data_IF_268116005297
#
_entry.id   IF_268116005297
#
_cell.length_a   1.000
_cell.length_b   1.000
_cell.length_c   1.000
_cell.angle_alpha   90.00
_cell.angle_beta   90.00
_cell.angle_gamma   90.00
#
_symmetry.space_group_name_H-M   'P 1'
#
loop_
_entity.id
_entity.type
_entity.pdbx_description
1 polymer ?
#
# COMPACT_ATOMS: atom_id res chain seq x y z
N UNK A 1 -4.49 -26.23 -30.58
CA UNK A 1 -3.51 -26.32 -29.88
C UNK A 1 -3.70 -25.36 -28.49
N UNK A 2 -3.68 -26.54 -27.21
CA UNK A 2 -4.11 -25.57 -26.23
C UNK A 2 -2.50 -25.07 -25.38
N UNK A 3 -2.47 -24.23 -25.62
CA UNK A 3 -1.06 -23.05 -25.12
C UNK A 3 -1.39 -23.34 -23.43
N UNK A 4 -1.01 -24.66 -23.05
CA UNK A 4 -1.19 -25.06 -21.54
C UNK A 4 0.26 -24.11 -20.90
N UNK A 5 0.35 -23.02 -20.51
CA UNK A 5 0.64 -22.37 -20.15
C UNK A 5 1.10 -22.84 -18.53
N UNK A 6 1.41 -24.11 -18.16
CA UNK A 6 1.76 -24.05 -16.92
C UNK A 6 2.91 -22.81 -15.71
N UNK A 7 2.57 -21.92 -15.66
CA UNK A 7 2.68 -21.05 -14.36
C UNK A 7 2.41 -21.93 -13.20
N UNK A 8 3.23 -22.31 -12.49
CA UNK A 8 2.66 -22.95 -10.90
C UNK A 8 2.36 -21.84 -10.21
N UNK A 9 1.46 -21.72 -9.60
CA UNK A 9 0.29 -20.15 -9.12
C UNK A 9 1.63 -20.32 -7.74
N UNK A 10 2.26 -19.47 -7.70
CA UNK A 10 2.82 -19.10 -6.19
C UNK A 10 2.35 -18.48 -4.89
N UNK A 11 2.69 -18.70 -3.87
CA UNK A 11 1.62 -18.46 -2.72
C UNK A 11 1.91 -16.58 -2.52
N UNK A 12 1.05 -16.49 -2.59
CA UNK A 12 1.25 -14.63 -1.72
C UNK A 12 1.97 -14.37 -0.04
N UNK A 13 3.41 -13.67 -0.49
CA UNK A 13 4.22 -13.71 0.35
C UNK A 13 3.59 -13.53 0.86
N UNK A 14 3.23 -12.05 1.13
CA UNK A 14 2.47 -10.98 1.85
C UNK A 14 1.40 -11.51 3.11
N UNK A 15 0.92 -12.31 2.02
CA UNK A 15 -0.52 -12.84 2.96
C UNK A 15 0.12 -14.08 4.00
N UNK A 16 0.74 -15.01 3.61
CA UNK A 16 1.78 -15.88 4.44
C UNK A 16 2.68 -15.56 5.68
N UNK A 17 3.15 -14.00 5.05
CA UNK A 17 3.76 -13.37 6.34
C UNK A 17 2.56 -13.21 7.17
N UNK A 18 1.77 -12.47 7.50
CA UNK A 18 0.57 -11.71 7.75
C UNK A 18 -0.13 -12.74 8.92
N UNK A 19 -0.73 -14.18 8.24
CA UNK A 19 -1.33 -15.23 8.82
C UNK A 19 -0.25 -15.78 9.60
N UNK A 20 0.81 -15.79 9.34
CA UNK A 20 1.72 -16.52 10.79
C UNK A 20 2.00 -15.36 11.33
N UNK A 21 1.37 -14.47 11.77
CA UNK A 21 1.74 -13.21 12.55
C UNK A 21 2.60 -12.31 12.37
N UNK A 22 3.36 -12.54 11.49
CA UNK A 22 4.54 -11.47 11.19
C UNK A 22 3.98 -10.22 10.93
N UNK A 23 5.70 -9.37 10.97
CA UNK A 23 5.21 -7.86 10.32
C UNK A 23 5.55 -7.61 9.17
N UNK A 24 5.30 -7.11 8.04
CA UNK A 24 5.56 -6.95 6.55
C UNK A 24 6.21 -5.89 6.53
N UNK A 25 7.16 -4.66 6.14
CA UNK A 25 7.61 -3.70 5.87
C UNK A 25 7.29 -3.43 4.52
N UNK A 26 6.96 -2.70 3.78
CA UNK A 26 6.97 -2.18 2.43
C UNK A 26 7.07 -0.97 2.01
N UNK A 27 7.38 -0.57 0.34
CA UNK A 27 7.44 0.50 0.03
C UNK A 27 5.77 1.18 -0.92
N UNK A 28 6.02 2.18 -1.36
CA UNK A 28 4.63 3.21 -2.01
C UNK A 28 5.88 3.50 -3.66
N UNK A 29 4.86 3.32 -4.20
CA UNK A 29 5.64 3.69 -5.91
C UNK A 29 4.16 4.69 -6.33
N UNK A 30 4.58 6.25 -6.41
CA UNK A 30 4.07 6.93 -6.30
C UNK A 30 4.15 8.00 -8.53
N UNK A 31 5.43 7.76 -8.33
CA UNK A 31 5.38 8.30 -9.64
C UNK A 31 5.06 7.53 -10.82
N UNK A 32 4.58 6.30 -11.22
CA UNK A 32 4.19 5.69 -12.02
C UNK A 32 4.90 4.98 -13.37
N UNK A 33 6.19 5.03 -13.11
CA UNK A 33 7.10 4.57 -13.50
C UNK A 33 7.93 2.97 -13.18
N UNK A 34 7.75 2.21 -14.36
CA UNK A 34 8.36 1.28 -14.49
C UNK A 34 9.19 0.74 -14.23
N UNK A 35 10.66 1.63 -14.04
CA UNK A 35 11.86 1.28 -13.95
C UNK A 35 11.92 1.52 -12.41
N UNK A 36 11.16 2.98 -11.61
CA UNK A 36 11.02 3.00 -10.49
C UNK A 36 10.41 2.37 -9.78
N UNK A 37 8.96 1.59 -9.81
CA UNK A 37 9.21 0.58 -9.08
C UNK A 37 9.48 -0.68 -9.60
N UNK A 38 10.55 -1.39 -10.27
CA UNK A 38 11.49 -2.36 -10.39
C UNK A 38 12.50 -1.89 -9.40
N UNK A 39 13.31 -0.69 -9.00
CA UNK A 39 14.44 -0.37 -8.46
C UNK A 39 13.23 -0.78 -6.99
N UNK A 40 12.22 -0.02 -6.36
CA UNK A 40 11.88 -0.76 -4.86
C UNK A 40 11.52 -1.54 -5.25
N UNK A 41 11.69 -2.55 -5.88
CA UNK A 41 10.80 -4.31 -5.69
C UNK A 41 12.07 -4.60 -5.41
N UNK A 42 13.19 -4.32 -6.32
CA UNK A 42 14.59 -5.35 -5.63
C UNK A 42 15.09 -4.56 -4.25
N UNK A 43 14.52 -4.06 -3.93
CA UNK A 43 15.29 -3.30 -2.65
C UNK A 43 15.31 -4.49 -1.41
N UNK A 44 14.36 -5.61 -1.31
CA UNK A 44 13.83 -6.49 -0.67
C UNK A 44 13.01 -6.34 0.54
N UNK A 45 11.92 -5.31 0.32
CA UNK A 45 11.37 -5.49 0.89
C UNK A 45 9.89 -6.36 0.67
N UNK A 46 9.11 -6.91 1.85
CA UNK A 46 7.97 -7.47 1.89
C UNK A 46 6.88 -7.17 0.66
N UNK A 47 6.51 -5.98 0.55
CA UNK A 47 5.63 -5.68 -0.19
C UNK A 47 5.76 -4.18 -0.93
N UNK A 48 5.08 -4.17 -1.92
CA UNK A 48 5.85 -2.70 -2.62
C UNK A 48 3.91 -2.34 -3.67
N UNK A 49 3.58 -1.25 -2.70
CA UNK A 49 1.82 -0.74 -3.53
C UNK A 49 2.21 0.28 -4.58
N UNK A 50 1.12 -0.09 -5.60
CA UNK A 50 1.74 0.74 -7.02
C UNK A 50 0.23 1.93 -6.66
N UNK A 51 0.73 3.28 -6.36
CA UNK A 51 -0.68 3.72 -6.36
C UNK A 51 -1.08 4.65 -7.51
N UNK A 52 -2.40 4.38 -7.45
CA UNK A 52 -3.25 4.78 -8.83
C UNK A 52 -4.42 6.22 -8.74
N UNK A 53 -4.18 6.47 -6.85
CA UNK A 53 -5.34 7.10 -6.24
C UNK A 53 -4.32 8.71 -6.12
N UNK A 54 -3.09 8.53 -6.43
CA UNK A 54 -2.26 10.45 -5.80
C UNK A 54 -1.39 10.05 -6.87
N UNK A 55 -1.30 9.15 -7.59
CA UNK A 55 -0.09 9.06 -8.84
C UNK A 55 -0.01 10.35 -9.58
N UNK A 56 1.55 10.51 -9.58
CA UNK A 56 1.67 11.76 -10.54
C UNK A 56 1.80 11.47 -12.36
N UNK A 57 1.49 10.23 -12.54
CA UNK A 57 1.74 9.39 -13.57
C UNK A 57 0.71 9.28 -14.50
N UNK A 58 -0.22 9.74 -13.68
CA UNK A 58 -1.56 9.62 -14.39
C UNK A 58 -2.37 8.75 -14.25
N UNK A 59 -3.64 7.73 -14.86
CA UNK A 59 -4.18 7.05 -14.97
C UNK A 59 -3.38 5.98 -15.38
N UNK A 60 -2.07 5.95 -16.41
CA UNK A 60 -1.80 4.53 -16.76
C UNK A 60 -2.12 3.45 -16.44
N UNK A 61 -1.90 2.70 -17.23
CA UNK A 61 -2.24 0.86 -16.69
C UNK A 61 -1.37 0.73 -15.56
N UNK A 62 -1.32 0.08 -14.81
CA UNK A 62 -0.27 -0.70 -13.56
C UNK A 62 0.56 -1.71 -14.18
N UNK A 63 0.28 -2.19 -15.72
CA UNK A 63 0.83 -3.51 -15.97
C UNK A 63 1.99 -3.50 -16.28
N UNK A 64 2.72 -2.31 -16.90
CA UNK A 64 3.97 -2.33 -16.83
C UNK A 64 4.85 -2.18 -15.93
N UNK A 65 4.77 -1.40 -14.32
CA UNK A 65 5.04 -1.64 -13.52
C UNK A 65 4.62 -3.12 -12.75
N UNK A 66 3.66 -3.71 -12.78
CA UNK A 66 3.32 -5.26 -12.13
C UNK A 66 4.24 -5.97 -13.60
N UNK A 67 4.62 -5.51 -14.65
CA UNK A 67 5.82 -6.67 -15.08
C UNK A 67 7.07 -6.67 -14.93
N UNK A 68 7.86 -5.16 -14.32
CA UNK A 68 8.44 -5.24 -13.70
C UNK A 68 9.08 -5.97 -12.79
N UNK A 69 8.25 -5.36 -11.78
CA UNK A 69 8.35 -6.37 -10.33
C UNK A 69 8.33 -7.60 -10.73
N UNK A 70 7.36 -8.31 -11.34
CA UNK A 70 6.70 -10.00 -11.39
C UNK A 70 7.97 -10.35 -11.43
N UNK A 71 9.10 -10.41 -11.22
CA UNK A 71 10.46 -11.30 -11.08
C UNK A 71 11.62 -10.87 -9.31
N UNK A 72 10.86 -9.94 -8.98
CA UNK A 72 11.44 -9.85 -7.30
C UNK A 72 10.77 -10.50 -6.46
N UNK A 73 11.22 -10.97 -5.58
CA UNK A 73 10.18 -11.43 -4.11
C UNK A 73 9.11 -10.58 -3.39
N UNK A 74 9.36 -9.28 -4.04
CA UNK A 74 8.45 -8.43 -3.11
C UNK A 74 6.94 -8.95 -3.93
N UNK A 75 5.54 -8.99 -3.10
CA UNK A 75 4.24 -9.28 -3.21
C UNK A 75 3.83 -7.37 -3.52
N UNK A 76 3.50 -7.52 -4.67
CA UNK A 76 2.96 -6.00 -5.47
C UNK A 76 1.18 -6.08 -5.50
N UNK A 77 0.51 -4.75 -4.80
CA UNK A 77 -0.18 -4.45 -4.52
C UNK A 77 -0.67 -3.31 -5.37
N UNK A 78 -1.63 -3.04 -5.65
CA UNK A 78 -1.91 -1.64 -6.44
C UNK A 78 -3.20 -0.67 -5.17
N UNK A 79 -3.09 0.19 -4.62
CA UNK A 79 -3.81 1.39 -4.41
C UNK A 79 -4.74 1.69 -5.31
N UNK A 80 -6.28 1.53 -5.53
CA UNK A 80 -6.98 1.62 -7.16
C UNK A 80 -7.54 3.27 -6.57
N UNK A 81 -7.84 3.70 -7.36
CA UNK A 81 -8.31 5.32 -7.45
C UNK A 81 -9.70 5.55 -6.79
N UNK A 82 -10.49 4.57 -6.31
CA UNK A 82 -11.93 4.51 -5.67
C UNK A 82 -12.35 3.52 -5.37
N UNK A 83 -12.91 2.95 -4.60
CA UNK A 83 -13.92 1.94 -4.19
C UNK A 83 -15.11 1.28 -5.49
N UNK A 84 -14.17 0.75 -6.85
CA UNK A 84 -15.05 0.54 -7.60
C UNK A 84 -14.37 -0.81 -8.50
N UNK A 85 -15.67 -1.45 -8.39
CA UNK A 85 -15.36 -2.86 -8.87
C UNK A 85 -14.26 -3.19 -10.26
N UNK A 86 -14.58 -2.08 -11.09
CA UNK A 86 -13.94 -2.11 -12.47
C UNK A 86 -12.25 -1.87 -11.95
N UNK A 87 -12.61 -1.08 -11.22
CA UNK A 87 -10.80 -0.54 -10.74
C UNK A 87 -10.13 -1.41 -10.31
N UNK A 88 -11.20 -2.35 -9.40
CA UNK A 88 -10.57 -3.45 -8.52
C UNK A 88 -10.00 -4.51 -9.54
N UNK A 89 -11.02 -4.83 -10.68
CA UNK A 89 -10.92 -6.17 -11.63
C UNK A 89 -9.62 -6.05 -12.31
N UNK A 90 -9.97 -4.44 -12.81
CA UNK A 90 -8.47 -4.18 -13.50
C UNK A 90 -7.26 -4.57 -13.06
N UNK A 91 -7.17 -3.52 -11.93
CA UNK A 91 -5.64 -4.26 -11.20
C UNK A 91 -5.47 -5.48 -10.67
N UNK A 92 -6.23 -6.18 -10.56
CA UNK A 92 -6.21 -7.79 -10.47
C UNK A 92 -5.59 -8.34 -11.74
N UNK A 93 -6.66 -7.86 -12.47
CA UNK A 93 -6.27 -8.74 -13.89
C UNK A 93 -4.99 -8.32 -14.65
N UNK A 94 -4.61 -7.39 -13.97
CA UNK A 94 -2.96 -6.54 -14.60
C UNK A 94 -1.90 -7.42 -13.92
N UNK A 95 -2.50 -8.40 -12.89
CA UNK A 95 -1.45 -8.67 -11.81
C UNK A 95 -1.01 -8.55 -10.80
N UNK A 96 -1.86 -7.64 -10.21
CA UNK A 96 -1.49 -7.64 -8.86
C UNK A 96 -2.08 -8.55 -7.88
N UNK A 97 -1.15 -8.91 -6.59
CA UNK A 97 -1.70 -10.04 -5.61
C UNK A 97 -2.50 -9.15 -4.57
N UNK A 98 -3.09 -8.08 -4.36
CA UNK A 98 -3.85 -7.34 -3.94
C UNK A 98 -4.08 -6.12 -4.34
N UNK A 99 -4.98 -5.72 -3.73
CA UNK A 99 -5.54 -4.24 -3.98
C UNK A 99 -5.81 -3.19 -2.66
N UNK A 100 -5.33 -2.03 -2.24
CA UNK A 100 -5.86 -1.23 -1.09
C UNK A 100 -7.00 -0.21 -1.84
N UNK A 101 -7.75 -0.52 -1.00
CA UNK A 101 -9.25 0.72 -2.05
C UNK A 101 -9.75 1.49 -0.55
N UNK A 102 -9.56 2.88 -1.31
CA UNK A 102 -9.42 4.02 -0.45
C UNK A 102 -10.70 4.51 0.26
N UNK A 103 -10.80 4.81 0.88
CA UNK A 103 -12.31 5.79 1.58
C UNK A 103 -13.49 4.78 1.86
N UNK A 104 -13.09 3.39 2.36
CA UNK A 104 -14.08 3.11 3.37
C UNK A 104 -14.68 3.19 4.28
N UNK A 105 -15.76 3.72 4.28
CA UNK A 105 -16.09 4.26 5.32
C UNK A 105 -17.98 3.62 6.28
N UNK A 106 -18.10 2.33 5.61
CA UNK A 106 -19.31 1.85 5.97
C UNK A 106 -19.01 0.05 5.93
N UNK A 107 -19.94 -0.73 6.07
CA UNK A 107 -19.75 -2.32 6.02
C UNK A 107 -20.10 -2.51 4.89
N UNK A 108 -21.06 -1.41 4.09
CA UNK A 108 -21.43 -1.81 3.12
C UNK A 108 -20.24 -1.20 1.89
N UNK A 109 -19.54 -0.66 2.13
CA UNK A 109 -18.42 -0.18 1.23
C UNK A 109 -17.23 -0.79 1.19
N UNK A 110 -16.85 -1.79 2.59
CA UNK A 110 -15.94 -3.07 2.67
C UNK A 110 -16.42 -3.97 2.34
N UNK A 111 -17.95 -4.48 1.65
CA UNK A 111 -18.58 -5.75 1.20
C UNK A 111 -18.57 -5.19 -0.38
N UNK A 112 -18.56 -4.36 -0.86
CA UNK A 112 -18.27 -3.75 -1.99
C UNK A 112 -16.81 -4.16 -2.61
N UNK A 113 -15.73 -3.94 -1.95
CA UNK A 113 -14.62 -3.90 -1.72
C UNK A 113 -14.31 -5.47 -2.00
N UNK A 114 -14.66 -6.21 -0.71
CA UNK A 114 -14.20 -7.45 -0.71
C UNK A 114 -15.14 -8.53 -1.62
N UNK A 115 -16.50 -8.16 -1.84
CA UNK A 115 -17.00 -8.77 -3.79
C UNK A 115 -16.16 -8.23 -4.59
N UNK A 116 -15.85 -7.61 -5.33
CA UNK A 116 -14.75 -7.29 -6.14
C UNK A 116 -13.75 -7.75 -6.23
N UNK A 117 -13.26 -8.16 -4.97
CA UNK A 117 -11.60 -8.77 -5.23
C UNK A 117 -11.71 -10.40 -5.49
N UNK A 118 -12.62 -10.88 -4.92
CA UNK A 118 -13.26 -12.53 -4.92
C UNK A 118 -14.09 -12.72 -6.01
N UNK A 119 -13.40 -13.83 -6.44
CA UNK A 119 -14.62 -15.02 -8.13
C UNK A 119 -15.70 -15.36 -7.14
N UNK A 120 -16.47 -15.37 -7.65
CA UNK A 120 -17.71 -16.43 -7.06
C UNK A 120 -17.32 -18.08 -6.48
N UNK A 121 -17.95 -18.59 -4.96
CA UNK A 121 -18.93 -17.55 -4.85
C UNK A 121 -18.73 -17.13 -3.58
N UNK A 122 -17.26 -16.37 -2.93
CA UNK A 122 -17.24 -15.90 -2.09
C UNK A 122 -17.07 -14.27 -2.81
N UNK A 123 -17.17 -13.56 -4.27
CA UNK A 123 -17.40 -12.25 -4.18
C UNK A 123 -18.45 -12.42 -6.21
N UNK A 124 -17.56 -11.14 -6.75
CA UNK A 124 -18.69 -10.92 -8.01
C UNK A 124 -17.14 -11.05 -8.95
N UNK A 125 -16.32 -10.65 -8.50
CA UNK A 125 -15.34 -10.79 -9.43
C UNK A 125 -15.25 -11.17 -10.58
N UNK A 126 -15.35 -10.78 -12.07
CA UNK A 126 -15.47 -11.72 -13.27
C UNK A 126 -14.19 -12.25 -13.77
N UNK A 127 -14.01 -13.67 -14.07
CA UNK A 127 -13.25 -14.27 -14.91
C UNK A 127 -12.47 -13.88 -15.97
N UNK A 128 -11.35 -13.66 -16.10
CA UNK A 128 -10.51 -13.18 -17.19
C UNK A 128 -9.06 -13.11 -16.14
N UNK A 129 -8.19 -13.95 -16.36
CA UNK A 129 -7.35 -14.48 -15.84
C UNK A 129 -5.82 -14.03 -17.10
N UNK A 130 -5.81 -12.59 -17.79
CA UNK A 130 -4.92 -12.91 -18.84
C UNK A 130 -3.35 -12.78 -18.52
N UNK A 131 -3.41 -11.75 -17.54
CA UNK A 131 -2.23 -11.67 -16.60
C UNK A 131 -1.91 -12.05 -15.38
N UNK A 132 -3.02 -12.13 -14.39
CA UNK A 132 -2.91 -12.66 -13.48
C UNK A 132 -2.78 -14.22 -13.11
N UNK A 133 -3.14 -14.84 -14.15
CA UNK A 133 -2.38 -16.36 -14.28
C UNK A 133 -0.62 -16.53 -14.36
N UNK A 134 -0.31 -15.91 -14.55
CA UNK A 134 1.55 -15.29 -14.01
C UNK A 134 1.78 -15.63 -13.04
N UNK A 135 1.27 -15.28 -11.85
CA UNK A 135 0.92 -14.83 -10.70
C UNK A 135 0.25 -16.05 -9.47
N UNK A 136 -0.31 -15.39 -9.06
CA UNK A 136 -1.75 -16.58 -8.20
C UNK A 136 -2.22 -17.57 -8.82
N UNK A 137 -2.44 -17.80 -10.40
CA UNK A 137 -2.98 -18.46 -11.11
C UNK A 137 -4.37 -18.20 -11.62
N UNK A 138 -4.84 -19.11 -12.20
CA UNK A 138 -6.18 -18.96 -13.30
C UNK A 138 -7.21 -19.47 -12.19
N UNK A 139 -6.67 -20.49 -11.73
CA UNK A 139 -8.02 -21.42 -10.84
C UNK A 139 -8.66 -20.40 -9.84
N UNK A 140 -10.01 -20.57 -9.60
CA UNK A 140 -10.86 -19.39 -9.14
C UNK A 140 -10.71 -19.25 -7.29
N UNK A 141 -10.65 -20.90 -6.82
CA UNK A 141 -10.56 -21.12 -5.74
C UNK A 141 -8.93 -20.97 -5.05
N UNK A 142 -8.39 -21.36 -5.70
CA UNK A 142 -6.65 -21.16 -5.37
C UNK A 142 -6.30 -19.38 -5.74
N UNK A 143 -7.25 -18.13 -6.33
CA UNK A 143 -6.90 -17.35 -6.44
C UNK A 143 -7.41 -16.35 -4.96
N UNK A 144 -8.92 -17.25 -5.16
CA UNK A 144 -9.34 -16.57 -3.41
C UNK A 144 -8.59 -16.65 -2.16
N UNK A 145 -7.85 -17.97 -2.82
CA UNK A 145 -7.14 -18.60 -1.44
C UNK A 145 -5.74 -17.37 -1.42
N UNK A 146 -5.48 -16.95 -2.08
CA UNK A 146 -4.27 -15.68 -2.59
C UNK A 146 -4.14 -14.33 -2.26
N UNK A 147 -5.44 -13.70 -3.40
CA UNK A 147 -5.84 -12.68 -3.00
C UNK A 147 -5.93 -11.90 -2.22
N UNK A 148 -5.17 -10.45 -1.74
CA UNK A 148 -5.47 -9.50 -0.63
C UNK A 148 -6.49 -8.54 -0.70
N UNK A 149 -7.67 -8.14 -0.06
CA UNK A 149 -8.56 -7.35 -0.20
C UNK A 149 -7.88 -6.21 1.25
N UNK A 150 -7.49 -5.35 0.81
CA UNK A 150 -7.09 -4.09 2.09
C UNK A 150 -7.99 -3.21 2.19
N UNK A 151 -8.66 -2.74 3.24
CA UNK A 151 -9.47 -1.20 2.63
C UNK A 151 -8.71 -0.24 3.69
N UNK A 152 -9.06 0.96 3.42
CA UNK A 152 -8.85 2.13 4.02
C UNK A 152 -9.28 2.68 4.95
N UNK A 153 -9.58 2.79 5.84
CA UNK A 153 -10.00 3.63 7.02
C UNK A 153 -9.30 5.00 7.16
N UNK A 154 -9.68 6.43 6.81
CA UNK A 154 -9.18 7.43 6.52
C UNK A 154 -10.38 9.01 6.72
N UNK A 155 -11.50 8.23 7.57
CA UNK A 155 -12.34 9.39 7.46
C UNK A 155 -13.29 9.00 9.49
N UNK A 156 -13.06 10.23 9.97
CA UNK A 156 -14.31 9.52 11.33
C UNK A 156 -15.40 9.02 11.22
N UNK A 157 -16.17 8.73 10.09
CA UNK A 157 -16.94 8.38 9.25
C UNK A 157 -16.75 6.30 9.77
N UNK A 158 -15.48 6.20 8.91
CA UNK A 158 -15.07 4.80 9.27
C UNK A 158 -14.70 4.30 10.53
N UNK A 159 -13.59 5.32 11.37
CA UNK A 159 -13.51 5.14 12.32
C UNK A 159 -14.38 4.65 13.27
N UNK A 160 -15.46 5.39 13.00
CA UNK A 160 -16.71 5.07 13.99
C UNK A 160 -16.94 3.70 13.64
N UNK A 161 -16.76 3.05 13.08
CA UNK A 161 -17.42 1.76 12.11
C UNK A 161 -16.36 0.77 12.35
N UNK A 162 -15.35 1.14 12.83
CA UNK A 162 -13.79 0.24 12.20
C UNK A 162 -13.70 -0.96 12.73
N UNK A 163 -14.98 -1.25 13.60
CA UNK A 163 -15.16 -3.15 14.13
C UNK A 163 -15.47 -3.78 13.38
N UNK A 164 -16.75 -2.88 12.75
CA UNK A 164 -17.33 -4.04 11.67
C UNK A 164 -17.25 -3.49 10.60
N UNK A 165 -16.07 -2.86 9.98
CA UNK A 165 -15.32 -2.51 8.47
C UNK A 165 -14.57 -4.52 8.63
N UNK A 166 -13.68 -4.21 9.85
CA UNK A 166 -12.35 -5.42 10.01
C UNK A 166 -13.18 -6.33 10.32
N UNK A 167 -14.64 -6.49 10.29
CA UNK A 167 -15.36 -7.54 10.47
C UNK A 167 -15.52 -8.74 9.21
N UNK A 168 -15.72 -7.66 8.02
CA UNK A 168 -16.32 -8.15 6.81
C UNK A 168 -15.42 -8.78 6.59
N UNK A 169 -16.17 -10.68 6.13
CA UNK A 169 -15.59 -11.40 5.50
C UNK A 169 -14.83 -11.15 4.12
N UNK A 170 -13.68 -11.48 3.80
CA UNK A 170 -12.81 -11.41 2.78
C UNK A 170 -11.95 -10.09 2.73
N UNK A 171 -12.14 -9.42 3.86
CA UNK A 171 -11.62 -8.26 4.00
C UNK A 171 -9.76 -8.44 4.97
N UNK A 172 -9.20 -8.64 4.06
CA UNK A 172 -7.76 -9.40 4.60
C UNK A 172 -6.91 -7.96 5.52
N UNK A 173 -7.25 -6.79 5.77
CA UNK A 173 -6.39 -6.34 6.54
C UNK A 173 -7.10 -4.84 6.18
N UNK A 174 -7.00 -3.75 7.05
CA UNK A 174 -7.45 -2.03 6.76
C UNK A 174 -6.32 -1.89 7.13
N UNK A 175 -5.96 -0.26 5.77
CA UNK A 175 -4.89 0.62 6.05
C UNK A 175 -5.15 1.78 6.24
N UNK A 176 -4.76 2.79 7.25
CA UNK A 176 -5.03 3.31 7.67
C UNK A 176 -4.09 4.76 6.44
N UNK A 177 -5.23 5.85 6.21
CA UNK A 177 -4.85 7.02 5.79
C UNK A 177 -4.62 7.91 6.78
N UNK A 178 -3.36 8.28 7.38
CA UNK A 178 -3.19 9.29 8.38
C UNK A 178 -3.48 11.38 8.32
N UNK A 179 -3.30 11.07 6.85
CA UNK A 179 -3.35 12.11 6.54
C UNK A 179 -4.81 13.06 6.12
N UNK A 180 -5.57 11.94 5.26
CA UNK A 180 -7.35 12.40 4.91
C UNK A 180 -8.21 12.05 6.27
N UNK A 181 -7.43 11.08 7.70
CA UNK A 181 -7.65 11.02 8.48
C UNK A 181 -7.96 12.15 9.33
N UNK A 182 -6.68 13.33 9.10
CA UNK A 182 -6.37 13.90 10.15
C UNK A 182 -7.30 15.11 9.53
N UNK A 183 -7.10 15.33 7.90
CA UNK A 183 -8.48 16.34 7.60
C UNK A 183 -9.70 16.04 7.80
N UNK A 184 -10.10 14.51 7.69
CA UNK A 184 -11.77 14.29 8.23
C UNK A 184 -12.08 14.60 9.84
N UNK A 185 -11.13 14.98 10.79
CA UNK A 185 -10.82 15.09 11.63
C UNK A 185 -10.94 16.94 12.14
N UNK A 186 -10.69 17.43 11.45
CA UNK A 186 -10.84 18.72 10.73
C UNK A 186 -9.57 19.38 11.58
N UNK A 187 -8.29 18.42 11.46
CA UNK A 187 -6.87 18.83 11.82
C UNK A 187 -5.39 18.99 10.72
N UNK A 188 -4.97 20.06 10.71
CA UNK A 188 -3.75 19.64 9.61
C UNK A 188 -2.86 18.36 9.41
N UNK A 189 -3.11 17.90 7.96
CA UNK A 189 -2.62 16.67 7.28
C UNK A 189 -1.31 16.18 7.73
N UNK A 190 -0.63 17.32 8.23
CA UNK A 190 0.76 17.13 8.25
C UNK A 190 1.01 17.11 10.00
N UNK A 191 0.52 18.20 10.78
CA UNK A 191 1.02 17.91 11.82
C UNK A 191 -0.37 17.37 13.09
N UNK A 192 -1.49 17.31 12.17
CA UNK A 192 -2.33 16.65 12.82
C UNK A 192 -2.14 15.25 13.17
N UNK A 193 -1.66 14.17 12.83
CA UNK A 193 -0.87 12.95 13.42
C UNK A 193 -0.21 12.94 14.96
N UNK A 194 -0.08 14.11 15.88
CA UNK A 194 0.30 14.70 16.52
C UNK A 194 -0.64 14.93 17.58
N UNK A 195 -1.66 14.78 16.91
CA UNK A 195 -3.37 15.57 17.93
C UNK A 195 -3.83 14.29 18.37
N UNK A 196 -4.42 13.96 20.23
CA UNK A 196 -4.46 13.26 20.58
C UNK A 196 -5.95 12.59 19.82
N UNK A 197 -6.97 13.42 19.44
CA UNK A 197 -8.30 12.58 18.49
C UNK A 197 -7.90 11.61 17.52
N UNK A 198 -6.56 12.25 16.69
CA UNK A 198 -6.05 11.41 15.78
C UNK A 198 -5.24 9.98 16.07
N UNK A 199 -4.06 9.75 17.26
CA UNK A 199 -3.64 9.06 17.82
C UNK A 199 -5.04 7.97 18.78
N UNK A 200 -6.24 8.42 18.81
CA UNK A 200 -7.10 7.95 19.78
C UNK A 200 -7.60 7.25 18.86
N UNK A 201 -7.87 7.63 17.50
CA UNK A 201 -8.90 7.17 16.18
C UNK A 201 -7.80 6.16 15.75
N UNK A 202 -6.40 6.29 15.58
CA UNK A 202 -5.71 5.29 14.70
C UNK A 202 -5.37 3.93 15.72
N UNK A 203 -5.31 3.89 17.53
CA UNK A 203 -5.46 3.18 18.18
C UNK A 203 -7.03 2.60 18.02
N UNK A 204 -7.83 2.72 17.86
CA UNK A 204 -9.52 2.27 17.35
C UNK A 204 -9.12 1.50 16.33
N UNK A 205 -8.79 1.92 15.41
CA UNK A 205 -8.65 0.76 14.11
C UNK A 205 -7.49 -0.16 14.25
N UNK A 206 -6.48 0.22 15.29
CA UNK A 206 -5.51 -1.08 15.11
C UNK A 206 -6.06 -2.04 16.02
N UNK A 207 -6.84 -1.61 17.34
CA UNK A 207 -7.72 -2.57 18.36
C UNK A 207 -8.86 -3.72 17.64
N UNK A 208 -9.34 -2.87 16.60
CA UNK A 208 -10.76 -3.64 15.55
C UNK A 208 -10.04 -4.60 15.04
N UNK A 209 -8.39 -4.43 14.28
CA UNK A 209 -8.29 -5.08 13.40
C UNK A 209 -7.64 -6.51 14.18
N UNK A 210 -7.07 -5.96 15.18
CA UNK A 210 -6.29 -7.19 16.12
C UNK A 210 -7.32 -8.15 16.75
N UNK A 211 -8.99 -7.57 17.05
CA UNK A 211 -9.76 -8.05 17.30
C UNK A 211 -10.34 -9.22 16.45
N UNK A 212 -10.08 -8.42 15.39
CA UNK A 212 -10.94 -9.50 13.59
C UNK A 212 -9.89 -10.17 13.63
N UNK A 213 -8.39 -10.46 13.92
CA UNK A 213 -7.44 -11.28 13.70
C UNK A 213 -6.85 -10.86 12.21
N UNK A 214 -7.02 -9.61 11.98
CA UNK A 214 -6.76 -8.76 10.64
C UNK A 214 -5.69 -8.01 10.61
N UNK A 215 -4.90 -8.01 9.40
CA UNK A 215 -3.26 -6.61 9.55
C UNK A 215 -4.42 -5.55 9.68
N UNK A 216 -3.28 -4.53 10.55
CA UNK A 216 -3.47 -3.05 10.62
C UNK A 216 -2.07 -2.52 9.64
N UNK A 217 -2.24 -1.76 8.63
CA UNK A 217 -1.08 -1.21 8.15
C UNK A 217 -1.21 0.56 8.28
N UNK A 218 0.12 0.98 8.26
CA UNK A 218 0.40 2.11 8.17
C UNK A 218 1.50 2.91 7.42
N UNK A 219 1.58 3.97 7.16
CA UNK A 219 2.83 4.42 6.99
C UNK A 219 3.67 4.83 8.18
N UNK A 220 4.95 4.90 8.34
CA UNK A 220 5.35 5.14 8.99
C UNK A 220 6.80 4.80 9.77
N UNK A 221 7.24 4.92 10.61
CA UNK A 221 8.62 4.13 10.78
C UNK A 221 8.50 2.38 11.46
N UNK A 222 8.94 1.82 10.50
CA UNK A 222 8.84 0.19 10.97
C UNK A 222 8.86 -0.08 12.41
N UNK A 223 9.56 0.23 13.09
CA UNK A 223 9.83 0.14 14.60
C UNK A 223 8.52 0.06 15.44
N UNK A 224 8.24 1.85 15.38
CA UNK A 224 7.34 2.74 15.88
C UNK A 224 6.52 2.26 15.82
N UNK A 225 5.77 1.61 14.42
CA UNK A 225 4.54 1.33 14.12
C UNK A 225 4.35 0.33 14.39
N UNK A 226 5.44 -0.80 14.67
CA UNK A 226 5.01 -2.12 14.58
C UNK A 226 4.76 -2.34 16.39
N UNK A 227 5.93 -1.31 17.26
CA UNK A 227 5.65 -1.16 18.74
C UNK A 227 4.23 -0.60 19.03
N UNK A 228 3.09 -0.30 17.95
CA UNK A 228 1.96 0.32 18.36
C UNK A 228 1.01 -1.05 18.00
N UNK A 229 1.58 -2.02 17.59
CA UNK A 229 0.47 -3.31 17.20
C UNK A 229 0.32 -3.02 15.33
N UNK A 230 1.13 -2.37 14.69
CA UNK A 230 0.48 -2.34 13.42
C UNK A 230 1.43 -3.38 12.59
N UNK A 231 0.78 -4.59 11.52
CA UNK A 231 1.90 -5.55 11.00
C UNK A 231 1.94 -5.65 9.75
N UNK A 232 1.48 -4.15 9.15
CA UNK A 232 2.03 -4.08 7.63
C UNK A 232 2.42 -2.24 7.69
N UNK A 233 4.11 -1.81 7.30
CA UNK A 233 4.39 -0.57 7.59
C UNK A 233 5.13 -0.04 6.41
N UNK A 234 4.46 0.58 5.53
CA UNK A 234 4.69 1.60 4.56
C UNK A 234 6.17 2.23 4.95
N UNK A 235 7.36 2.17 5.01
CA UNK A 235 8.49 2.78 5.29
C UNK A 235 9.02 3.90 4.54
N UNK A 236 8.22 3.97 3.34
CA UNK A 236 8.51 5.46 2.31
C UNK A 236 8.17 5.00 1.03
N UNK A 237 8.27 6.20 0.54
CA UNK A 237 7.94 6.37 -0.62
C UNK A 237 9.43 6.68 -2.00
N UNK A 238 9.13 6.47 -3.08
CA UNK A 238 10.36 6.73 -4.21
C UNK A 238 9.83 8.60 -3.91
N UNK A 239 8.87 9.18 -3.93
CA UNK A 239 8.94 10.70 -4.31
C UNK A 239 9.68 11.10 -2.80
N UNK A 240 9.28 10.57 -1.63
CA UNK A 240 9.63 10.42 -0.11
C UNK A 240 11.38 10.71 -0.44
N UNK A 241 11.46 9.25 -0.94
CA UNK A 241 13.52 9.19 -0.94
C UNK A 241 13.97 10.28 -1.92
N UNK A 242 13.47 10.50 -2.67
CA UNK A 242 14.38 11.44 -3.93
C UNK A 242 14.11 12.97 -3.04
N UNK A 243 13.14 13.66 -2.30
CA UNK A 243 13.33 15.18 -1.66
C UNK A 243 14.48 14.22 -0.39
N UNK A 244 14.09 13.16 0.48
CA UNK A 244 15.26 13.57 1.25
C UNK A 244 16.58 13.45 0.69
N UNK A 245 16.80 12.58 -0.05
CA UNK A 245 17.68 12.43 -0.85
C UNK A 245 18.58 14.15 -1.69
N UNK A 246 17.83 14.79 -2.49
CA UNK A 246 17.95 16.25 -3.02
C UNK A 246 18.53 17.23 -1.79
N UNK A 247 17.54 16.81 -0.35
CA UNK A 247 17.63 17.95 0.70
C UNK A 247 19.37 17.26 0.90
N UNK A 248 19.93 15.94 1.50
CA UNK A 248 21.49 16.11 1.63
C UNK A 248 22.26 16.42 0.48
N UNK A 249 22.02 16.34 -0.82
CA UNK A 249 22.76 16.71 -1.63
C UNK A 249 22.97 18.57 -1.66
N UNK A 250 21.96 19.35 -1.69
CA UNK A 250 21.68 19.94 -1.17
C UNK A 250 22.46 20.88 0.00
N UNK A 251 22.46 20.45 1.44
CA UNK A 251 23.33 20.29 2.24
C UNK A 251 25.01 20.62 2.17
N UNK A 252 25.07 19.62 1.83
CA UNK A 252 26.88 19.32 0.82
C UNK A 252 26.89 20.46 0.21
N UNK A 253 26.19 20.87 -1.01
CA UNK A 253 26.49 21.87 -2.02
C UNK A 253 27.12 22.95 -1.08
N UNK A 254 25.51 23.60 -0.05
CA UNK A 254 25.65 25.20 0.97
C UNK A 254 27.15 24.76 1.56
N UNK A 255 27.48 23.74 2.67
CA UNK A 255 28.75 23.58 2.83
C UNK A 255 29.91 23.55 2.39
N UNK A 256 29.57 23.60 1.16
CA UNK A 256 30.95 23.96 0.31
C UNK A 256 31.00 25.47 0.12
N UNK A 257 30.23 26.22 0.03
CA UNK A 257 30.31 27.59 -0.67
C UNK A 257 30.27 28.09 0.84
N UNK A 258 30.32 27.33 1.83
CA UNK A 258 30.87 28.02 3.33
C UNK A 258 32.08 28.43 3.77
N UNK A 259 32.73 27.27 3.47
CA UNK A 259 34.11 26.84 3.44
C UNK A 259 34.87 28.01 2.72
N UNK A 260 34.79 28.37 1.43
CA UNK A 260 35.14 29.13 0.15
C UNK A 260 34.86 30.70 0.72
N UNK A 261 33.84 30.85 1.37
CA UNK A 261 33.87 32.51 2.09
C UNK A 261 34.73 33.00 3.42
N UNK A 262 35.28 31.64 3.80
CA UNK A 262 35.89 31.84 5.78
C UNK A 262 37.08 31.99 4.51
N UNK A 263 37.87 31.85 3.30
CA UNK A 263 38.98 31.90 2.88
C UNK A 263 39.98 32.90 1.94
N UNK A 264 38.90 33.65 2.15
CA UNK A 264 38.91 35.42 1.14
C UNK A 264 38.83 36.45 2.40
N UNK A 265 38.96 36.02 3.67
CA UNK A 265 38.70 37.22 4.60
C UNK A 265 40.22 37.06 5.21
N UNK A 266 41.60 37.61 4.75
CA UNK A 266 42.56 38.74 5.46
C UNK A 266 43.66 38.87 4.45
N UNK A 267 43.19 40.22 3.70
CA UNK A 267 44.02 40.65 2.95
C UNK A 267 45.16 41.64 3.56
N UNK A 268 44.94 41.74 5.22
CA UNK A 268 45.87 42.15 5.85
C UNK A 268 46.67 41.67 6.62
N UNK A 269 48.05 41.19 6.71
CA UNK A 269 49.11 41.46 7.90
C UNK A 269 50.22 41.19 7.36
#
# INVERSE_FOLDING_TARGET
>A
MSYAVTTEAHPNQLRVLLESGGTAVGLACHTGDPHVAETLAMAGFDYLYLDQQHSVGGLASPVDMLRATARTGTTALVRVAANDPVLIGRALDAGAEGVIVPTVESVEDAHRAAAAVHYPPLGVRSWGPTRSAFGLGADPATVNGQVMCLVMIETAGGVARATEIAGVPGVHGVYVGPGDLAVSLGLDPVIGPRDERHRAAVRKICDACAAAGIAAGITGDPRTEAERGFRMVTAGSDVGFLKAGLADARARRDALMTTTNDTEGDPTA
#
